data_IF_700490370954
#
_entry.id   IF_700490370954
#
_cell.length_a   1.000
_cell.length_b   1.000
_cell.length_c   1.000
_cell.angle_alpha   90.00
_cell.angle_beta   90.00
_cell.angle_gamma   90.00
#
_symmetry.space_group_name_H-M   'P 1'
#
loop_
_entity.id
_entity.type
_entity.pdbx_description
1 polymer ?
#
# COMPACT_ATOMS: atom_id res chain seq x y z
N UNK A 1 32.14 0.30 -62.02
CA UNK A 1 31.68 -0.64 -60.52
C UNK A 1 31.26 0.67 -59.81
N UNK A 2 29.92 0.47 -59.71
CA UNK A 2 28.76 1.43 -58.67
C UNK A 2 28.90 0.46 -57.67
N UNK A 3 28.99 1.29 -56.33
CA UNK A 3 28.95 0.82 -55.12
C UNK A 3 27.34 1.01 -54.89
N UNK A 4 26.82 -0.34 -55.06
CA UNK A 4 25.22 0.01 -54.47
C UNK A 4 25.45 -0.51 -53.03
N UNK A 5 25.37 0.63 -52.45
CA UNK A 5 25.02 0.23 -50.80
C UNK A 5 23.11 -0.31 -50.80
N UNK A 6 23.22 -1.25 -50.18
CA UNK A 6 22.14 -1.77 -49.59
C UNK A 6 22.43 -0.84 -48.61
N UNK A 7 20.83 0.33 -48.84
CA UNK A 7 20.09 0.44 -48.09
C UNK A 7 18.90 -0.18 -47.14
N UNK A 8 19.39 -0.61 -46.60
CA UNK A 8 18.39 -1.40 -45.11
C UNK A 8 16.86 -0.30 -45.35
N UNK A 9 15.52 -0.82 -45.65
CA UNK A 9 14.52 -0.05 -45.21
C UNK A 9 14.38 0.28 -43.98
N UNK A 10 14.65 1.46 -43.21
CA UNK A 10 14.05 2.21 -42.42
C UNK A 10 13.13 1.91 -41.69
N UNK A 11 12.92 0.75 -41.11
CA UNK A 11 11.62 0.28 -40.24
C UNK A 11 11.26 1.32 -39.60
N UNK A 12 9.58 2.10 -39.64
CA UNK A 12 9.66 3.31 -39.23
C UNK A 12 9.65 3.10 -37.71
N UNK A 13 10.06 3.65 -36.73
CA UNK A 13 9.71 4.12 -35.57
C UNK A 13 8.75 3.57 -34.43
N UNK A 14 7.77 4.10 -35.52
CA UNK A 14 6.14 4.03 -35.04
C UNK A 14 6.10 2.22 -34.66
N UNK A 15 6.00 1.78 -35.70
CA UNK A 15 5.92 0.33 -36.08
C UNK A 15 6.86 -0.45 -35.66
N UNK A 16 7.82 -0.40 -35.23
CA UNK A 16 8.41 -1.02 -34.22
C UNK A 16 8.26 -1.16 -32.68
N UNK A 17 7.78 0.45 -32.03
CA UNK A 17 6.98 0.33 -30.87
C UNK A 17 5.55 -0.50 -30.65
N UNK A 18 4.95 0.14 -31.96
CA UNK A 18 3.37 -0.89 -31.79
C UNK A 18 3.89 -2.31 -31.74
N UNK A 19 4.79 -3.16 -32.23
CA UNK A 19 4.95 -4.67 -32.59
C UNK A 19 5.49 -4.93 -31.22
N UNK A 20 6.67 -3.95 -30.47
CA UNK A 20 7.16 -4.15 -29.30
C UNK A 20 5.75 -4.85 -28.17
N UNK A 21 4.70 -3.78 -27.86
CA UNK A 21 3.69 -3.77 -27.35
C UNK A 21 3.10 -4.72 -27.74
N UNK A 22 2.31 -5.34 -28.45
CA UNK A 22 1.51 -6.34 -28.91
C UNK A 22 2.32 -7.52 -28.39
N UNK A 23 3.88 -7.74 -28.62
CA UNK A 23 4.81 -9.18 -28.42
C UNK A 23 4.91 -9.06 -26.81
N UNK A 24 4.70 -8.02 -25.97
CA UNK A 24 4.49 -8.22 -24.61
C UNK A 24 3.32 -8.36 -24.15
N UNK A 25 1.77 -7.80 -24.57
CA UNK A 25 1.21 -8.29 -24.32
C UNK A 25 0.80 -9.76 -24.58
N UNK A 26 1.51 -10.46 -25.75
CA UNK A 26 1.13 -11.63 -26.31
C UNK A 26 1.96 -12.59 -24.74
N UNK A 27 3.19 -12.22 -24.43
CA UNK A 27 4.34 -12.56 -24.06
C UNK A 27 3.49 -12.69 -22.48
N UNK A 28 2.64 -11.70 -21.85
CA UNK A 28 1.54 -11.53 -20.67
C UNK A 28 0.53 -12.60 -20.71
N UNK A 29 -0.11 -12.67 -21.63
CA UNK A 29 -1.34 -13.73 -21.81
C UNK A 29 -0.66 -15.05 -21.86
N UNK A 30 0.23 -15.59 -22.96
CA UNK A 30 0.86 -16.83 -23.08
C UNK A 30 1.57 -17.36 -21.81
N UNK A 31 2.05 -16.55 -21.62
CA UNK A 31 2.95 -16.93 -20.04
C UNK A 31 1.67 -17.33 -18.97
N UNK A 32 0.28 -16.77 -18.84
CA UNK A 32 -0.30 -17.02 -17.83
C UNK A 32 -0.56 -16.55 -16.85
N UNK A 33 0.27 -14.93 -16.96
CA UNK A 33 0.63 -14.00 -15.99
C UNK A 33 -0.96 -13.60 -15.17
N UNK A 34 -1.50 -13.34 -16.21
CA UNK A 34 -3.01 -13.20 -15.51
C UNK A 34 -4.38 -14.53 -15.31
N UNK A 35 -3.85 -14.99 -15.17
CA UNK A 35 -4.59 -16.66 -14.93
C UNK A 35 -4.62 -17.80 -13.94
N UNK A 36 -4.94 -17.80 -12.86
CA UNK A 36 -4.32 -18.96 -11.86
C UNK A 36 -4.87 -20.07 -12.53
N UNK A 37 -4.65 -20.35 -13.64
CA UNK A 37 -4.69 -21.93 -14.50
C UNK A 37 -3.02 -22.37 -14.41
N UNK A 38 -2.97 -23.82 -13.44
CA UNK A 38 -1.46 -24.17 -13.64
C UNK A 38 -0.88 -24.22 -14.96
N UNK A 39 0.39 -23.14 -15.07
CA UNK A 39 1.46 -23.61 -15.82
C UNK A 39 1.81 -24.63 -16.06
N UNK A 40 2.15 -25.17 -17.06
CA UNK A 40 3.03 -26.88 -17.45
C UNK A 40 4.08 -26.57 -16.14
N UNK A 41 4.51 -25.59 -15.73
CA UNK A 41 5.89 -25.92 -14.89
C UNK A 41 4.77 -25.57 -13.77
N UNK A 42 4.84 -26.35 -12.66
CA UNK A 42 4.79 -26.34 -11.07
C UNK A 42 5.30 -25.54 -10.55
N UNK A 43 5.62 -24.58 -10.71
CA UNK A 43 6.76 -23.80 -9.79
C UNK A 43 6.20 -22.65 -9.48
N UNK A 44 6.36 -22.05 -8.59
CA UNK A 44 6.28 -21.21 -7.72
C UNK A 44 7.32 -19.55 -8.14
N UNK A 45 8.13 -20.46 -8.27
CA UNK A 45 9.56 -19.34 -9.28
C UNK A 45 10.49 -20.23 -9.16
N UNK A 46 11.46 -19.55 -10.24
CA UNK A 46 12.77 -19.95 -10.63
C UNK A 46 13.93 -19.53 -10.20
N UNK A 47 13.86 -20.12 -8.93
CA UNK A 47 15.17 -19.33 -7.99
C UNK A 47 16.34 -19.61 -8.89
N UNK A 48 16.76 -18.28 -8.63
CA UNK A 48 18.42 -18.42 -9.01
C UNK A 48 19.46 -17.63 -8.31
N UNK A 49 20.55 -18.02 -7.95
CA UNK A 49 21.41 -17.47 -6.61
C UNK A 49 22.03 -15.98 -7.68
N UNK A 50 21.57 -14.66 -6.77
CA UNK A 50 21.86 -13.92 -7.69
C UNK A 50 23.38 -13.40 -8.23
N UNK A 51 24.81 -13.94 -7.52
CA UNK A 51 25.57 -13.82 -8.42
C UNK A 51 25.42 -14.90 -9.80
N UNK A 52 24.64 -16.04 -9.82
CA UNK A 52 24.44 -16.18 -11.23
C UNK A 52 23.48 -15.93 -12.10
N UNK A 53 22.22 -14.71 -11.86
CA UNK A 53 21.59 -14.62 -12.27
C UNK A 53 21.91 -13.21 -12.80
N UNK A 54 23.22 -12.48 -12.20
CA UNK A 54 23.84 -11.58 -12.86
C UNK A 54 24.81 -11.90 -14.12
N UNK A 55 24.92 -13.21 -14.12
CA UNK A 55 25.48 -13.74 -15.27
C UNK A 55 25.34 -14.00 -16.39
N UNK A 56 23.91 -14.32 -16.07
CA UNK A 56 22.35 -15.15 -17.34
C UNK A 56 21.69 -13.73 -17.64
N UNK A 57 21.69 -12.96 -17.06
CA UNK A 57 20.97 -11.59 -17.34
C UNK A 57 21.82 -10.54 -17.50
N UNK A 58 22.46 -9.98 -18.23
CA UNK A 58 23.16 -9.03 -18.31
C UNK A 58 21.92 -7.41 -18.32
N UNK A 59 22.17 -6.30 -17.19
CA UNK A 59 21.30 -5.20 -16.70
C UNK A 59 22.71 -4.07 -17.01
N UNK A 60 23.41 -4.09 -17.43
CA UNK A 60 24.50 -3.37 -17.70
C UNK A 60 23.54 -1.98 -18.22
N UNK A 61 23.92 -0.66 -18.04
CA UNK A 61 23.39 0.14 -19.21
C UNK A 61 24.87 0.65 -19.83
N UNK A 62 24.50 0.35 -21.27
CA UNK A 62 25.62 0.39 -21.99
C UNK A 62 25.20 1.55 -22.40
N UNK A 63 26.68 2.24 -23.72
CA UNK A 63 26.76 3.05 -24.04
C UNK A 63 25.63 3.30 -25.65
N UNK A 64 25.55 2.13 -26.44
CA UNK A 64 24.47 2.13 -27.20
C UNK A 64 23.19 1.57 -26.89
N UNK A 65 22.00 1.81 -27.62
CA UNK A 65 20.55 1.49 -27.28
C UNK A 65 20.81 -0.42 -27.64
N UNK A 66 20.32 -0.78 -27.33
CA UNK A 66 19.45 -2.02 -27.71
C UNK A 66 18.35 -2.18 -28.65
N UNK A 67 18.79 -3.02 -29.73
CA UNK A 67 17.45 -3.43 -30.60
C UNK A 67 16.66 -4.01 -30.04
N UNK A 68 15.40 -3.69 -30.65
CA UNK A 68 13.90 -4.53 -30.57
C UNK A 68 13.99 -6.10 -30.19
N UNK A 69 14.62 -6.70 -30.57
CA UNK A 69 15.06 -7.69 -30.42
C UNK A 69 15.17 -8.59 -28.89
N UNK A 70 16.39 -7.51 -28.45
CA UNK A 70 17.25 -7.46 -27.04
C UNK A 70 16.24 -6.90 -25.70
N UNK A 71 15.19 -6.20 -26.20
CA UNK A 71 14.44 -5.17 -25.32
C UNK A 71 13.47 -7.09 -25.08
N UNK A 72 13.27 -7.12 -26.15
CA UNK A 72 12.07 -8.56 -25.62
C UNK A 72 12.61 -9.72 -25.53
N UNK A 73 13.88 -9.91 -25.35
CA UNK A 73 14.17 -11.13 -24.42
C UNK A 73 14.42 -10.70 -23.38
N UNK A 74 15.09 -9.40 -22.92
CA UNK A 74 15.21 -8.82 -21.28
C UNK A 74 13.42 -9.21 -20.55
N UNK A 75 12.87 -8.74 -21.15
CA UNK A 75 11.22 -8.74 -20.82
C UNK A 75 10.83 -10.56 -20.95
N UNK A 76 11.51 -11.11 -21.78
CA UNK A 76 11.32 -13.06 -21.94
C UNK A 76 12.18 -13.30 -20.30
N UNK A 77 13.25 -12.76 -20.22
CA UNK A 77 14.03 -13.31 -19.15
C UNK A 77 13.39 -12.49 -18.04
N UNK A 78 13.06 -11.24 -17.92
CA UNK A 78 12.38 -10.75 -16.55
C UNK A 78 10.85 -11.75 -16.13
N UNK A 79 10.00 -12.22 -16.63
CA UNK A 79 9.20 -12.85 -16.55
C UNK A 79 9.64 -14.55 -15.93
N UNK A 80 10.61 -15.24 -16.81
CA UNK A 80 11.38 -16.28 -16.22
C UNK A 80 11.64 -16.43 -15.35
N UNK A 81 12.65 -15.45 -14.43
CA UNK A 81 13.16 -15.24 -13.53
C UNK A 81 12.32 -14.46 -11.90
N UNK A 82 10.76 -14.35 -12.73
CA UNK A 82 10.15 -13.28 -11.51
C UNK A 82 9.38 -14.25 -10.82
N UNK A 83 9.06 -14.15 -9.47
CA UNK A 83 7.84 -15.02 -8.54
C UNK A 83 6.43 -15.04 -9.60
N UNK A 84 5.97 -16.25 -9.54
CA UNK A 84 4.77 -15.82 -10.28
C UNK A 84 3.42 -16.26 -9.14
N UNK A 85 3.29 -14.57 -9.25
CA UNK A 85 2.28 -14.64 -7.76
C UNK A 85 0.71 -14.78 -7.76
N UNK A 86 0.38 -15.11 -8.71
CA UNK A 86 -0.60 -15.41 -9.33
C UNK A 86 -0.80 -17.21 -9.47
N UNK A 87 0.20 -17.62 -8.91
CA UNK A 87 0.21 -19.20 -8.72
C UNK A 87 -0.71 -19.98 -7.37
N UNK A 88 -1.75 -21.06 -7.39
CA UNK A 88 -1.92 -21.04 -6.08
C UNK A 88 -1.39 -21.37 -5.28
N UNK A 89 -0.22 -21.91 -5.64
CA UNK A 89 0.98 -22.47 -3.91
C UNK A 89 1.91 -20.67 -3.94
N UNK A 90 1.07 -19.46 -4.32
CA UNK A 90 1.84 -18.29 -3.99
C UNK A 90 1.20 -18.34 -2.49
N UNK A 91 1.92 -18.05 -1.32
CA UNK A 91 1.42 -17.83 0.00
C UNK A 91 2.41 -17.18 0.67
N UNK A 92 3.30 -16.50 0.13
CA UNK A 92 4.63 -15.99 1.04
C UNK A 92 4.01 -14.68 1.30
N UNK A 93 3.30 -13.43 0.50
CA UNK A 93 2.66 -12.55 0.75
C UNK A 93 1.49 -12.06 1.25
N UNK A 94 1.31 -11.06 1.35
CA UNK A 94 -0.16 -10.16 2.11
C UNK A 94 -0.92 -10.15 0.50
N UNK A 95 -0.50 -10.54 -0.58
CA UNK A 95 -1.23 -10.21 -1.89
C UNK A 95 -0.65 -11.77 -2.44
N UNK A 96 -1.92 -10.87 -4.14
CA UNK A 96 -1.82 -12.44 -4.66
C UNK A 96 -1.88 -11.52 -6.14
N UNK A 97 -1.60 -12.59 -7.39
CA UNK A 97 -1.37 -11.91 -8.54
C UNK A 97 -2.01 -10.95 -9.53
N UNK A 98 -1.91 -10.12 -10.47
CA UNK A 98 -2.81 -9.02 -11.24
C UNK A 98 -4.07 -9.63 -11.13
N UNK A 99 -5.30 -8.89 -10.89
CA UNK A 99 -6.69 -8.70 -11.81
C UNK A 99 -6.42 -7.93 -12.82
N UNK A 100 -7.06 -8.73 -14.09
CA UNK A 100 -6.96 -8.38 -15.59
C UNK A 100 -7.65 -7.05 -15.76
N UNK A 101 -8.58 -6.10 -15.16
CA UNK A 101 -9.07 -5.58 -15.54
C UNK A 101 -8.26 -4.48 -14.54
N UNK A 102 -7.60 -4.53 -13.17
CA UNK A 102 -6.78 -3.52 -12.61
C UNK A 102 -5.71 -3.39 -13.79
N UNK A 103 -5.25 -4.69 -14.10
CA UNK A 103 -3.95 -4.01 -14.89
C UNK A 103 -4.14 -3.10 -16.24
N UNK A 104 -5.38 -3.77 -17.10
CA UNK A 104 -5.92 -2.52 -18.63
C UNK A 104 -6.14 -1.17 -17.85
N UNK A 105 -6.70 -0.54 -16.55
CA UNK A 105 -6.58 0.28 -16.11
C UNK A 105 -5.24 0.71 -16.20
N UNK A 106 -4.37 0.09 -15.31
CA UNK A 106 -2.82 0.73 -15.11
C UNK A 106 -2.19 1.02 -16.73
N UNK A 107 -2.60 -0.15 -17.46
CA UNK A 107 -1.69 0.38 -18.94
C UNK A 107 -2.66 1.71 -19.66
N UNK A 108 -3.75 1.23 -19.39
CA UNK A 108 -4.33 3.15 -19.58
C UNK A 108 -3.50 4.14 -19.25
N UNK A 109 -3.76 3.64 -17.89
CA UNK A 109 -3.12 5.41 -17.21
C UNK A 109 -1.69 5.59 -17.30
N UNK A 110 -0.80 4.65 -17.98
CA UNK A 110 0.29 4.36 -18.29
C UNK A 110 0.50 5.57 -19.22
N UNK A 111 -0.12 4.91 -20.06
CA UNK A 111 0.03 5.42 -21.50
C UNK A 111 -0.89 7.01 -21.66
N UNK A 112 -1.80 7.53 -20.85
CA UNK A 112 -2.44 8.68 -20.87
C UNK A 112 -1.17 9.87 -20.20
N UNK A 113 0.07 9.05 -19.77
CA UNK A 113 1.02 9.93 -19.13
C UNK A 113 0.89 11.35 -18.79
N UNK A 114 -0.74 11.36 -17.51
CA UNK A 114 -0.94 12.55 -16.80
C UNK A 114 -0.44 12.45 -15.35
N UNK A 115 -1.38 13.31 -14.72
CA UNK A 115 -0.87 13.55 -13.44
C UNK A 115 -2.48 14.17 -12.08
N UNK A 116 -2.51 13.68 -11.32
CA UNK A 116 -3.63 14.18 -10.34
C UNK A 116 -3.13 15.29 -9.66
N UNK A 117 -2.77 16.07 -10.17
CA UNK A 117 -2.41 17.58 -9.78
C UNK A 117 -3.13 18.56 -9.63
N UNK A 118 -3.61 19.03 -10.48
CA UNK A 118 -5.31 19.59 -10.73
C UNK A 118 -6.09 19.02 -12.21
N UNK A 119 -7.07 19.53 -11.56
CA UNK A 119 -8.48 19.02 -12.63
C UNK A 119 -8.15 19.00 -14.39
N UNK A 120 -7.71 20.49 -14.45
CA UNK A 120 -6.95 20.75 -16.49
C UNK A 120 -6.46 19.77 -16.74
N UNK A 121 -5.38 19.31 -15.98
CA UNK A 121 -4.30 17.99 -16.55
C UNK A 121 -5.17 16.76 -16.02
N UNK A 122 -6.27 16.38 -15.25
CA UNK A 122 -6.92 14.95 -15.47
C UNK A 122 -8.02 14.93 -14.48
N UNK A 123 -8.84 15.52 -15.60
CA UNK A 123 -10.64 15.80 -15.60
C UNK A 123 -11.12 14.68 -15.28
N UNK A 124 -10.87 13.40 -15.93
CA UNK A 124 -11.34 12.06 -15.80
C UNK A 124 -10.99 11.80 -14.22
N UNK A 125 -9.74 11.63 -14.73
CA UNK A 125 -9.33 10.38 -12.92
C UNK A 125 -9.18 11.43 -11.64
N UNK A 126 -9.46 12.79 -11.93
CA UNK A 126 -9.85 13.78 -10.64
C UNK A 126 -11.42 13.13 -10.35
N UNK A 127 -12.31 13.06 -11.14
CA UNK A 127 -13.47 12.36 -10.95
C UNK A 127 -13.59 10.88 -10.72
N UNK A 128 -12.79 10.14 -11.43
CA UNK A 128 -12.55 8.58 -10.66
C UNK A 128 -12.34 8.53 -9.22
N UNK A 129 -11.21 9.41 -8.92
CA UNK A 129 -10.85 9.67 -7.55
C UNK A 129 -11.86 10.06 -6.53
N UNK A 130 -12.24 10.90 -7.00
CA UNK A 130 -13.78 11.34 -6.06
C UNK A 130 -14.70 10.17 -5.87
N UNK A 131 -15.16 9.53 -6.82
CA UNK A 131 -15.91 8.39 -6.55
C UNK A 131 -15.59 7.17 -6.59
N UNK A 132 -14.32 6.93 -6.32
CA UNK A 132 -13.80 5.39 -5.45
C UNK A 132 -13.87 5.58 -3.86
N UNK A 133 -13.18 6.99 -3.67
CA UNK A 133 -12.96 7.30 -2.04
C UNK A 133 -14.54 7.49 -1.48
N UNK A 134 -15.54 8.66 -2.30
CA UNK A 134 -16.57 8.32 -1.83
C UNK A 134 -17.31 6.95 -1.75
N UNK A 135 -16.91 5.77 -2.28
CA UNK A 135 -17.38 4.64 -2.24
C UNK A 135 -16.79 3.82 -1.23
N UNK A 136 -15.47 3.73 -1.08
CA UNK A 136 -14.74 3.64 0.46
C UNK A 136 -15.20 4.18 1.42
N UNK A 137 -15.94 4.93 1.42
CA UNK A 137 -16.10 5.85 2.57
C UNK A 137 -17.42 4.97 2.94
N UNK A 138 -18.30 5.08 1.96
CA UNK A 138 -19.91 4.21 2.25
C UNK A 138 -19.51 2.56 2.83
N UNK A 139 -18.60 2.06 2.55
CA UNK A 139 -18.02 0.63 3.03
C UNK A 139 -17.82 1.00 4.33
N UNK A 140 -17.06 2.05 5.13
CA UNK A 140 -16.77 2.29 6.16
C UNK A 140 -17.89 2.79 6.69
N UNK A 141 -18.95 3.34 6.66
CA UNK A 141 -20.08 3.76 7.01
C UNK A 141 -20.02 5.40 7.49
N UNK A 142 -19.72 5.79 6.51
CA UNK A 142 -18.99 7.42 6.99
C UNK A 142 -19.76 8.45 5.73
N UNK A 143 -20.99 9.08 6.33
CA UNK A 143 -21.43 10.13 5.39
C UNK A 143 -20.89 11.21 4.88
N UNK A 144 -19.98 11.58 5.45
CA UNK A 144 -18.92 12.72 5.20
C UNK A 144 -17.13 12.29 5.48
N UNK A 145 -16.34 12.98 4.74
CA UNK A 145 -15.17 12.96 5.32
C UNK A 145 -14.15 12.89 3.60
N UNK A 146 -12.88 12.76 3.77
CA UNK A 146 -12.33 12.62 2.44
C UNK A 146 -10.91 11.43 2.78
N UNK A 147 -10.47 11.41 1.44
CA UNK A 147 -9.61 10.60 1.75
C UNK A 147 -8.20 10.51 0.53
N UNK A 148 -7.63 9.61 0.56
CA UNK A 148 -6.20 10.30 -0.62
C UNK A 148 -5.23 8.60 -0.71
N UNK A 149 -5.21 8.52 -1.77
CA UNK A 149 -4.25 7.52 -2.54
C UNK A 149 -2.97 7.35 -1.69
N UNK A 150 -1.71 6.82 -1.39
CA UNK A 150 -1.14 6.61 -0.49
C UNK A 150 -0.30 5.93 -1.48
N UNK A 151 1.21 6.09 -1.16
CA UNK A 151 2.59 5.02 -1.84
C UNK A 151 2.65 3.79 -0.81
N UNK A 152 1.69 3.54 -0.41
CA UNK A 152 1.48 2.17 0.18
C UNK A 152 1.10 2.28 1.37
N UNK A 153 0.70 1.67 2.71
CA UNK A 153 0.26 1.47 4.52
C UNK A 153 1.10 2.12 5.05
N UNK A 154 2.46 2.11 4.82
CA UNK A 154 3.03 2.83 5.35
C UNK A 154 3.39 4.47 5.23
N UNK A 155 3.07 4.62 4.43
CA UNK A 155 2.53 6.17 4.49
C UNK A 155 1.01 6.65 4.51
N UNK A 156 0.20 5.75 4.41
CA UNK A 156 -1.14 6.10 4.93
C UNK A 156 -1.31 5.89 6.51
N UNK A 157 -0.45 5.57 6.93
CA UNK A 157 -0.93 5.04 8.89
C UNK A 157 0.19 6.27 9.26
N UNK A 158 1.30 6.88 8.61
CA UNK A 158 1.98 8.03 8.86
C UNK A 158 1.00 9.44 8.64
N UNK A 159 0.16 9.25 7.66
CA UNK A 159 -0.83 10.30 7.54
C UNK A 159 -1.82 10.60 8.83
N UNK A 160 -2.32 8.87 9.16
CA UNK A 160 -2.65 9.09 10.15
C UNK A 160 -2.57 9.91 11.65
N UNK A 161 -1.32 9.77 11.98
CA UNK A 161 -0.64 10.22 12.81
C UNK A 161 -0.07 11.93 12.92
N UNK A 162 0.20 12.44 11.53
CA UNK A 162 0.06 13.83 11.18
C UNK A 162 -1.35 14.65 11.30
N UNK A 163 -2.42 13.73 10.70
CA UNK A 163 -3.95 14.34 10.54
C UNK A 163 -4.00 14.61 11.67
N UNK A 164 -4.03 13.34 12.99
CA UNK A 164 -4.34 13.68 14.67
C UNK A 164 -3.32 14.55 15.25
N UNK A 165 -2.07 14.79 15.13
CA UNK A 165 -1.53 16.01 15.41
C UNK A 165 -1.85 17.74 14.93
N UNK A 166 -2.22 17.25 13.69
CA UNK A 166 -2.49 18.83 13.09
C UNK A 166 -3.99 19.22 13.65
N UNK A 167 -5.04 17.93 14.08
CA UNK A 167 -6.58 18.31 14.61
C UNK A 167 -6.20 18.69 15.98
N UNK A 168 -5.54 17.99 16.96
CA UNK A 168 -5.10 18.58 18.26
C UNK A 168 -4.18 19.91 17.99
N UNK A 169 -3.09 20.14 17.61
CA UNK A 169 -2.53 20.72 17.39
C UNK A 169 -2.00 21.86 15.66
N UNK A 170 -2.48 22.67 15.40
CA UNK A 170 -2.89 23.33 14.29
C UNK A 170 -1.60 24.13 14.03
N UNK A 171 -1.09 24.71 14.94
CA UNK A 171 -0.06 25.48 14.70
C UNK A 171 1.30 24.73 14.76
N UNK A 172 1.28 23.20 14.90
CA UNK A 172 2.54 22.70 14.47
C UNK A 172 2.69 23.04 13.41
N UNK A 173 2.07 23.50 12.30
CA UNK A 173 2.09 23.78 10.64
C UNK A 173 3.20 25.15 10.79
N UNK A 174 2.79 25.40 11.50
CA UNK A 174 3.78 26.72 11.20
C UNK A 174 4.90 27.00 12.20
N UNK A 175 4.80 26.66 13.81
CA UNK A 175 5.52 26.89 14.33
C UNK A 175 6.38 25.49 15.09
N UNK A 176 6.49 24.56 14.33
CA UNK A 176 6.93 23.37 14.53
C UNK A 176 6.51 22.42 16.55
N UNK A 177 7.29 21.65 16.91
CA UNK A 177 6.99 20.97 17.85
C UNK A 177 7.53 21.17 19.27
N UNK A 178 7.69 22.50 19.03
CA UNK A 178 8.35 23.12 20.58
C UNK A 178 7.65 23.49 21.63
N UNK A 179 6.81 23.94 21.17
CA UNK A 179 5.48 24.22 22.42
C UNK A 179 4.31 23.57 22.75
N UNK A 180 4.46 22.20 21.88
CA UNK A 180 2.81 21.74 22.67
C UNK A 180 3.10 20.47 23.60
N UNK A 181 4.36 20.43 23.99
CA UNK A 181 4.28 19.08 25.14
C UNK A 181 4.99 17.96 24.62
N UNK A 182 5.15 16.75 25.43
CA UNK A 182 5.83 15.37 25.15
C UNK A 182 4.42 15.04 24.51
N UNK A 183 4.53 14.93 23.32
CA UNK A 183 3.22 14.07 22.53
C UNK A 183 3.71 12.41 22.92
N UNK A 184 2.94 11.63 23.05
CA UNK A 184 2.85 10.23 22.79
C UNK A 184 1.60 9.52 22.53
N UNK A 185 1.79 9.02 21.76
CA UNK A 185 0.86 7.61 20.80
C UNK A 185 0.82 6.12 21.69
N UNK A 186 -0.31 5.63 20.84
CA UNK A 186 -0.45 4.04 21.94
C UNK A 186 -0.52 3.51 20.00
N UNK A 187 0.20 2.15 20.36
CA UNK A 187 0.21 1.30 19.16
C UNK A 187 -0.28 -0.29 20.03
N UNK A 188 -0.87 -1.59 19.55
CA UNK A 188 -0.69 -2.90 19.51
C UNK A 188 0.97 -3.24 19.68
N UNK A 189 1.28 -4.04 20.15
CA UNK A 189 2.84 -4.87 20.26
C UNK A 189 2.39 -5.61 19.10
N UNK A 190 1.17 -5.69 18.26
CA UNK A 190 1.30 -7.16 17.41
C UNK A 190 0.72 -5.73 15.97
N UNK A 191 1.38 -4.68 16.20
CA UNK A 191 0.64 -3.63 15.03
C UNK A 191 2.06 -3.48 13.86
N UNK A 192 1.47 -3.41 13.43
CA UNK A 192 2.65 -3.19 12.07
C UNK A 192 3.92 -2.26 12.13
N UNK A 193 5.36 -2.53 11.99
CA UNK A 193 6.59 -1.90 12.42
C UNK A 193 6.47 0.24 11.77
N UNK A 194 5.41 -0.06 10.80
CA UNK A 194 5.34 0.88 9.95
C UNK A 194 4.41 2.34 11.06
N UNK A 195 4.13 2.09 12.18
CA UNK A 195 3.66 3.24 13.12
C UNK A 195 5.23 3.67 13.94
N UNK A 196 6.15 2.63 14.22
CA UNK A 196 7.03 2.76 14.91
C UNK A 196 8.07 3.49 13.69
N UNK A 197 8.10 3.85 12.57
CA UNK A 197 8.81 4.23 11.75
C UNK A 197 7.86 4.92 11.56
N UNK A 198 7.06 5.56 11.18
CA UNK A 198 6.21 6.92 11.97
C UNK A 198 6.26 7.70 12.69
N UNK A 199 6.76 7.69 14.31
CA UNK A 199 6.92 8.48 14.81
C UNK A 199 7.94 8.66 14.95
N UNK A 200 9.44 7.84 14.44
CA UNK A 200 10.51 8.73 14.08
C UNK A 200 10.35 9.51 13.22
N UNK A 201 9.83 9.13 11.97
CA UNK A 201 9.84 10.24 10.39
C UNK A 201 9.55 11.75 11.11
N UNK A 202 8.11 11.29 11.96
CA UNK A 202 7.26 12.98 12.23
C UNK A 202 7.78 13.13 13.26
N UNK A 203 9.20 13.10 13.51
CA UNK A 203 9.85 13.61 15.01
C UNK A 203 9.13 13.59 16.46
N UNK A 204 8.04 12.51 16.49
CA UNK A 204 7.74 12.08 17.62
C UNK A 204 8.66 11.71 18.70
N UNK A 205 9.72 10.76 18.02
CA UNK A 205 10.06 9.95 19.11
C UNK A 205 9.72 8.46 18.85
N UNK A 206 10.58 7.33 18.98
CA UNK A 206 10.14 5.75 19.30
C UNK A 206 10.02 5.52 20.79
N UNK A 207 10.48 6.31 21.50
CA UNK A 207 10.31 6.29 23.24
C UNK A 207 8.57 6.84 23.58
N UNK A 208 8.31 8.15 22.67
CA UNK A 208 6.85 8.29 22.91
C UNK A 208 5.86 7.70 22.17
N UNK A 209 6.19 6.68 21.43
CA UNK A 209 5.04 5.37 20.95
C UNK A 209 4.88 4.15 21.93
N UNK A 210 4.54 4.20 22.61
CA UNK A 210 3.75 3.12 23.72
C UNK A 210 3.14 2.10 23.28
N UNK A 211 3.92 0.51 23.66
CA UNK A 211 2.91 -0.68 23.20
C UNK A 211 2.37 -0.94 23.76
N UNK A 212 0.89 -1.26 23.64
CA UNK A 212 -0.31 -1.45 24.47
C UNK A 212 -0.34 -3.34 24.05
N UNK A 213 -0.45 -3.84 25.45
CA UNK A 213 -0.05 -5.54 25.32
C UNK A 213 -2.12 -5.93 24.65
N UNK A 214 -1.37 -7.33 24.20
CA UNK A 214 -2.75 -8.03 23.72
C UNK A 214 -2.70 -9.53 23.74
N UNK A 215 -4.23 -9.63 23.57
CA UNK A 215 -4.64 -11.01 24.22
C UNK A 215 -4.27 -12.11 23.67
N UNK A 216 -4.23 -13.31 23.89
CA UNK A 216 -4.03 -14.72 23.09
C UNK A 216 -4.05 -14.78 22.33
N UNK A 217 -5.11 -14.13 21.36
CA UNK A 217 -5.90 -13.94 20.20
C UNK A 217 -4.96 -12.45 19.40
N UNK A 218 -3.84 -12.18 20.00
CA UNK A 218 -3.21 -10.94 19.37
C UNK A 218 -3.82 -9.75 19.73
N UNK A 219 -5.09 -9.45 20.41
CA UNK A 219 -6.08 -8.09 20.14
C UNK A 219 -5.40 -7.66 21.00
N UNK A 220 -4.99 -5.73 20.98
CA UNK A 220 -5.09 -5.19 21.71
C UNK A 220 -6.17 -5.37 22.99
N UNK A 221 -5.53 -4.72 24.45
CA UNK A 221 -6.69 -5.25 25.48
C UNK A 221 -7.07 -3.75 25.92
N UNK A 222 -8.18 -3.11 25.90
CA UNK A 222 -8.55 -2.25 25.74
C UNK A 222 -8.11 -1.31 27.32
N UNK A 223 -8.22 -2.06 28.38
CA UNK A 223 -8.08 -1.82 29.59
C UNK A 223 -6.59 -1.37 29.94
N UNK A 224 -5.76 -2.16 29.04
CA UNK A 224 -4.40 -1.60 29.22
C UNK A 224 -3.62 -0.78 28.28
N UNK A 225 -4.78 -0.35 27.10
CA UNK A 225 -4.80 1.22 26.41
C UNK A 225 -4.94 2.10 27.14
N UNK A 226 -6.31 1.67 28.20
CA UNK A 226 -6.52 2.85 29.00
C UNK A 226 -5.52 3.00 30.33
N UNK A 227 -5.23 2.64 30.72
CA UNK A 227 -3.77 2.21 31.91
C UNK A 227 -2.89 2.97 31.18
N UNK A 228 -2.45 2.93 30.53
CA UNK A 228 -1.24 3.41 29.78
C UNK A 228 -1.56 4.79 29.39
N UNK A 229 -2.61 5.32 28.70
CA UNK A 229 -3.13 6.52 28.45
C UNK A 229 -3.20 7.07 29.96
N UNK A 230 -4.09 7.13 31.47
CA UNK A 230 -3.92 7.27 33.02
C UNK A 230 -2.33 7.22 33.03
N UNK A 231 -1.38 6.50 32.83
CA UNK A 231 -0.04 6.78 33.28
C UNK A 231 0.78 7.82 32.61
N UNK A 232 0.54 8.03 30.99
CA UNK A 232 0.86 8.88 30.09
C UNK A 232 0.68 10.30 30.99
N UNK A 233 -0.55 10.25 31.08
CA UNK A 233 -1.31 11.95 31.87
C UNK A 233 -0.53 12.02 33.38
N UNK A 234 -0.56 11.33 33.84
CA UNK A 234 -0.13 11.42 35.09
C UNK A 234 1.91 11.66 35.13
N UNK A 235 2.00 11.47 34.16
CA UNK A 235 3.88 12.33 33.81
C UNK A 235 3.55 12.78 32.94
N UNK A 236 2.88 14.13 33.02
CA UNK A 236 2.14 15.05 32.23
C UNK A 236 2.66 15.33 30.63
N UNK A 237 2.63 14.02 30.29
CA UNK A 237 2.74 14.13 28.77
C UNK A 237 1.30 13.96 28.15
N UNK A 238 1.51 14.50 26.60
CA UNK A 238 0.30 14.49 26.22
C UNK A 238 -0.50 13.28 24.87
N UNK A 239 -1.08 12.53 25.80
CA UNK A 239 -1.43 11.41 24.52
C UNK A 239 -2.60 11.98 23.26
N UNK A 240 -2.12 11.44 22.22
CA UNK A 240 -2.79 12.41 20.83
C UNK A 240 -3.65 11.39 19.96
N UNK A 241 -3.08 10.22 19.98
CA UNK A 241 -2.89 8.84 18.98
C UNK A 241 -3.04 7.74 19.62
N UNK A 242 -4.19 6.75 18.92
CA UNK A 242 -4.25 5.49 18.93
C UNK A 242 -4.33 4.66 17.83
N UNK A 243 -3.26 3.95 17.35
CA UNK A 243 -3.12 2.82 16.14
C UNK A 243 -4.32 1.68 16.51
N UNK A 244 -4.87 1.19 16.27
CA UNK A 244 -6.01 -0.33 16.33
C UNK A 244 -5.37 -0.68 14.65
N UNK A 245 -5.27 -2.18 14.85
CA UNK A 245 -4.82 -2.89 13.71
C UNK A 245 -6.09 -3.89 13.30
N UNK A 246 -6.53 -3.73 12.43
CA UNK A 246 -7.62 -4.71 11.64
C UNK A 246 -7.26 -5.68 10.68
N UNK A 247 -6.54 -6.81 11.13
CA UNK A 247 -6.01 -7.73 10.38
C UNK A 247 -4.36 -7.70 10.89
N UNK A 248 -3.97 -8.06 11.73
CA UNK A 248 -2.77 -8.02 12.27
C UNK A 248 -1.74 -8.77 10.66
N UNK A 249 -0.63 -8.40 10.89
CA UNK A 249 0.39 -9.01 9.84
C UNK A 249 0.57 -10.47 10.08
N UNK A 250 0.69 -11.11 11.49
CA UNK A 250 0.90 -12.46 11.71
C UNK A 250 -0.36 -13.07 12.08
N UNK A 251 -1.07 -12.79 12.80
CA UNK A 251 -2.27 -13.68 13.60
C UNK A 251 -3.41 -12.75 12.89
N UNK A 252 -3.53 -12.10 11.98
CA UNK A 252 -4.51 -11.69 11.36
C UNK A 252 -5.91 -11.06 12.19
N UNK A 253 -5.73 -11.11 13.59
CA UNK A 253 -6.17 -10.31 14.70
C UNK A 253 -6.88 -8.93 14.88
N UNK A 254 -8.01 -8.63 14.54
CA UNK A 254 -8.74 -7.70 14.87
C UNK A 254 -9.02 -7.14 16.26
N UNK A 255 -8.63 -5.79 16.71
CA UNK A 255 -8.26 -5.16 17.60
C UNK A 255 -10.15 -4.64 18.11
N UNK A 256 -10.69 -4.91 19.37
CA UNK A 256 -12.07 -4.44 19.48
C UNK A 256 -12.32 -2.77 19.43
N UNK A 257 -12.82 -2.16 18.24
CA UNK A 257 -12.49 -1.35 18.32
C UNK A 257 -13.91 -0.27 18.42
N UNK A 258 -14.70 -0.96 18.72
CA UNK A 258 -15.92 -0.10 19.52
C UNK A 258 -15.39 0.43 21.03
N UNK A 259 -14.92 -0.16 22.00
CA UNK A 259 -14.44 0.06 22.91
C UNK A 259 -13.23 0.58 23.02
N UNK A 260 -12.55 0.71 21.95
CA UNK A 260 -11.30 1.43 21.77
C UNK A 260 -11.98 2.56 21.36
N UNK A 261 -12.73 3.02 20.87
CA UNK A 261 -13.52 4.24 20.19
C UNK A 261 -13.65 4.94 21.41
N UNK A 262 -14.67 3.79 22.58
CA UNK A 262 -14.92 4.77 23.54
C UNK A 262 -14.10 5.70 24.60
N UNK A 263 -13.18 4.50 24.69
CA UNK A 263 -11.53 4.84 25.26
C UNK A 263 -11.32 6.12 24.71
N UNK A 264 -10.71 6.48 23.25
CA UNK A 264 -10.12 7.54 22.43
C UNK A 264 -11.27 8.55 22.72
N UNK A 265 -12.65 8.77 22.78
CA UNK A 265 -13.22 9.38 23.00
C UNK A 265 -13.47 10.38 24.42
N UNK A 266 -13.04 9.46 25.57
CA UNK A 266 -13.35 9.62 27.12
C UNK A 266 -11.48 10.49 27.06
N UNK A 267 -10.65 10.46 26.41
CA UNK A 267 -9.65 11.23 26.82
C UNK A 267 -9.53 12.16 25.38
N UNK A 268 -10.41 11.88 24.39
CA UNK A 268 -10.07 13.17 23.82
C UNK A 268 -8.65 12.69 22.41
N UNK A 269 -8.55 11.44 22.21
CA UNK A 269 -7.82 10.87 21.54
C UNK A 269 -8.27 10.85 19.77
N UNK A 270 -7.23 10.47 19.05
CA UNK A 270 -7.52 10.37 17.35
C UNK A 270 -7.44 8.89 17.50
N UNK A 271 -8.06 8.32 17.11
CA UNK A 271 -8.68 6.96 16.71
C UNK A 271 -8.09 6.40 15.26
N UNK A 272 -7.23 6.28 14.54
CA UNK A 272 -6.89 5.52 13.47
C UNK A 272 -6.48 3.86 13.66
N UNK A 273 -7.04 3.73 12.38
CA UNK A 273 -7.30 1.71 12.21
C UNK A 273 -6.29 1.66 10.82
N UNK A 274 -5.84 0.70 11.03
CA UNK A 274 -4.49 0.28 10.26
C UNK A 274 -5.58 -1.05 9.74
N UNK A 275 -6.23 -1.03 8.85
CA UNK A 275 -6.88 -2.00 8.13
C UNK A 275 -6.41 -2.53 6.54
N UNK A 276 -4.64 -1.54 6.61
CA UNK A 276 -4.33 -2.45 4.89
C UNK A 276 -4.53 -3.87 5.00
N UNK A 277 -5.01 -4.69 6.07
CA UNK A 277 -4.78 -5.99 5.93
C UNK A 277 -6.59 -6.74 5.67
N UNK A 278 -7.07 -6.18 6.66
CA UNK A 278 -8.32 -6.74 7.55
C UNK A 278 -9.27 -5.48 6.64
N UNK A 279 -9.15 -4.64 6.00
CA UNK A 279 -10.03 -3.46 5.55
C UNK A 279 -10.40 -4.29 4.61
N UNK A 280 -10.22 -5.36 3.62
CA UNK A 280 -11.25 -6.37 2.71
C UNK A 280 -12.51 -7.57 3.57
N UNK A 281 -12.69 -7.32 4.84
CA UNK A 281 -13.74 -7.53 5.23
C UNK A 281 -14.98 -6.33 4.98
N UNK A 282 -14.72 -5.35 5.07
CA UNK A 282 -15.93 -4.12 5.05
C UNK A 282 -16.47 -4.56 3.40
N UNK A 283 -16.44 -5.24 2.46
CA UNK A 283 -16.84 -5.25 1.53
C UNK A 283 -17.69 -6.84 1.34
N UNK A 284 -17.31 -7.55 2.61
CA UNK A 284 -18.06 -8.77 2.68
C UNK A 284 -19.15 -9.02 3.80
N UNK A 285 -20.54 -8.96 2.78
CA UNK A 285 -21.67 -9.06 4.38
C UNK A 285 -21.32 -10.30 5.50
N UNK A 286 -20.42 -10.96 5.06
CA UNK A 286 -20.17 -12.53 6.10
C UNK A 286 -19.01 -11.99 6.81
N UNK A 287 -18.29 -10.82 6.46
CA UNK A 287 -17.00 -10.82 7.38
C UNK A 287 -17.07 -9.42 7.81
N UNK A 288 -18.30 -8.57 7.86
CA UNK A 288 -17.99 -6.95 8.15
C UNK A 288 -17.83 -7.07 9.64
N UNK A 289 -18.58 -7.66 9.85
CA UNK A 289 -18.72 -8.18 11.89
C UNK A 289 -17.25 -7.88 12.64
N UNK A 290 -16.14 -8.08 11.79
CA UNK A 290 -14.73 -8.27 12.26
C UNK A 290 -14.59 -7.15 12.60
N UNK A 291 -15.37 -5.70 11.84
CA UNK A 291 -15.12 -4.48 11.70
C UNK A 291 -15.89 -3.47 12.64
N UNK A 292 -16.33 -4.14 13.45
CA UNK A 292 -17.30 -3.22 14.22
C UNK A 292 -16.85 -2.51 14.87
N UNK A 293 -17.77 -1.53 14.92
CA UNK A 293 -17.33 0.23 15.51
C UNK A 293 -16.30 0.85 14.60
N UNK A 294 -16.04 0.16 13.56
CA UNK A 294 -15.21 0.90 12.13
C UNK A 294 -15.80 2.57 12.26
N UNK A 295 -16.98 2.76 12.08
CA UNK A 295 -18.12 4.34 11.56
C UNK A 295 -17.31 4.72 12.72
N UNK A 296 -16.60 4.70 14.08
CA UNK A 296 -16.60 5.11 15.38
C UNK A 296 -15.08 6.12 15.06
N UNK A 297 -14.40 5.34 14.52
CA UNK A 297 -12.64 5.68 14.16
C UNK A 297 -12.36 7.45 13.47
N UNK A 298 -11.83 7.66 13.62
CA UNK A 298 -10.85 9.02 12.62
C UNK A 298 -10.28 8.56 11.29
N UNK A 299 -9.75 8.26 11.52
CA UNK A 299 -8.80 7.58 10.28
C UNK A 299 -8.55 6.23 9.68
N UNK A 300 -9.13 5.76 9.17
CA UNK A 300 -8.79 3.78 8.06
C UNK A 300 -7.52 4.28 7.08
N UNK A 301 -6.36 3.36 7.57
CA UNK A 301 -5.38 3.01 6.21
C UNK A 301 -6.19 1.63 5.82
N UNK A 302 -6.21 1.82 4.40
CA UNK A 302 -6.64 0.03 3.60
C UNK A 302 -5.95 -0.02 2.40
N UNK A 303 -5.52 -1.08 2.29
CA UNK A 303 -4.86 -1.53 1.08
C UNK A 303 -5.57 -2.57 0.19
N UNK A 304 -6.80 -1.70 -1.06
CA UNK A 304 -7.55 -2.79 -2.03
C UNK A 304 -6.70 -3.85 -2.35
N UNK A 305 -5.16 -3.94 -2.84
CA UNK A 305 -4.69 -5.05 -3.42
C UNK A 305 -4.16 -6.09 -2.27
N UNK A 306 -4.60 -6.26 -1.36
CA UNK A 306 -4.51 -7.08 -0.39
C UNK A 306 -5.55 -8.25 -0.37
#
# INVERSE_FOLDING_TARGET
MENMAHENPEVDDEVIVELLLKEITELVIDQGLLSGKALKEDRVTNFVHPEKLKKLVDLSLGDSPLSHGEIFELCKRAVEYSVRTNHPKFLNQLYHGADPVGLAGAWLSEALNTNLYTYEVAPFFMMVEHEVLAHLRNFIGWEDGDGIFTPGGSLANMYGMVLARFNKFPEVKTKGMGNIGELVAFTSQEGHYSILKAAHWIGLGTDNLVMVASDSSGRMIPAELENKIVKALEQKKVPYFVNATAGTTVFGAFDPLEPLAFICKKYDLWLHVDAAWGGGALVSQKHRSLMQGIEMVDSVAWNLHK
#
